data_IF_646787819766
#
_entry.id   IF_646787819766
#
_cell.length_a   1.000
_cell.length_b   1.000
_cell.length_c   1.000
_cell.angle_alpha   90.00
_cell.angle_beta   90.00
_cell.angle_gamma   90.00
#
_symmetry.space_group_name_H-M   'P 1'
#
loop_
_entity.id
_entity.type
_entity.pdbx_description
1 polymer ?
#
# COMPACT_ATOMS: atom_id res chain seq x y z
N UNK A 1 -9.80 32.11 26.93
CA UNK A 1 -10.24 31.98 25.49
C UNK A 1 -8.99 32.40 24.53
N UNK A 2 -8.03 33.23 24.05
CA UNK A 2 -6.95 33.83 23.23
C UNK A 2 -6.18 32.65 23.50
N UNK A 3 -5.92 31.68 24.58
CA UNK A 3 -4.85 30.82 24.28
C UNK A 3 -5.64 29.46 23.70
N UNK A 4 -6.64 29.09 23.37
CA UNK A 4 -7.49 27.70 22.94
C UNK A 4 -7.09 28.22 21.44
N UNK A 5 -7.59 29.45 20.94
CA UNK A 5 -7.82 29.99 19.35
C UNK A 5 -6.20 29.65 19.19
N UNK A 6 -5.20 30.08 19.48
CA UNK A 6 -3.92 30.21 19.07
C UNK A 6 -3.65 28.48 19.41
N UNK A 7 -3.85 27.57 19.94
CA UNK A 7 -3.44 26.24 19.87
C UNK A 7 -4.13 25.59 18.84
N UNK A 8 -5.16 25.58 18.72
CA UNK A 8 -6.04 25.47 17.62
C UNK A 8 -5.70 25.73 16.18
N UNK A 9 -4.86 26.91 16.09
CA UNK A 9 -4.41 27.51 15.01
C UNK A 9 -3.14 26.49 14.92
N UNK A 10 -2.28 26.46 15.73
CA UNK A 10 -1.17 25.80 15.52
C UNK A 10 -1.28 24.10 15.34
N UNK A 11 -2.45 23.62 15.70
CA UNK A 11 -2.82 21.94 15.39
C UNK A 11 -3.48 21.93 13.92
N UNK A 12 -3.70 23.07 13.46
CA UNK A 12 -4.63 23.02 12.34
C UNK A 12 -3.26 23.37 11.29
N UNK A 13 -2.60 24.02 11.17
CA UNK A 13 -1.33 24.63 10.53
C UNK A 13 -0.03 23.26 10.64
N UNK A 14 0.02 22.23 11.61
CA UNK A 14 0.89 21.67 11.54
C UNK A 14 0.31 20.29 11.16
N UNK A 15 -1.28 19.86 11.02
CA UNK A 15 -1.87 18.93 10.40
C UNK A 15 -1.77 19.29 8.66
N UNK A 16 -1.58 20.56 8.22
CA UNK A 16 -1.97 21.09 6.81
C UNK A 16 -0.50 20.73 6.01
N UNK A 17 0.88 21.33 7.14
CA UNK A 17 2.35 20.97 7.07
C UNK A 17 2.24 19.78 6.89
N UNK A 18 2.18 18.71 7.56
CA UNK A 18 2.26 17.51 7.49
C UNK A 18 1.53 17.00 6.55
N UNK A 19 0.40 17.13 6.47
CA UNK A 19 -0.53 16.70 4.67
C UNK A 19 0.46 16.93 3.42
N UNK A 20 0.69 18.13 3.61
CA UNK A 20 1.42 18.95 2.49
C UNK A 20 2.61 18.12 1.92
N UNK A 21 3.48 17.85 3.29
CA UNK A 21 4.80 17.01 3.58
C UNK A 21 5.28 15.82 3.07
N UNK A 22 3.96 14.44 3.57
CA UNK A 22 3.68 13.38 2.92
C UNK A 22 2.92 13.48 1.66
N UNK A 23 2.21 14.28 1.28
CA UNK A 23 2.10 14.82 -0.29
C UNK A 23 3.32 14.60 -0.76
N UNK A 24 3.87 15.54 -1.05
CA UNK A 24 5.39 15.99 -1.40
C UNK A 24 6.30 14.21 -1.24
N UNK A 25 6.32 13.87 0.14
CA UNK A 25 6.79 12.76 0.40
C UNK A 25 6.17 11.72 -0.89
N UNK A 26 4.90 11.34 -1.61
CA UNK A 26 4.53 10.85 -2.04
C UNK A 26 4.88 10.63 -3.18
N UNK A 27 4.92 11.77 -3.63
CA UNK A 27 5.19 12.54 -4.89
C UNK A 27 6.64 11.51 -5.50
N UNK A 28 7.24 12.03 -4.62
CA UNK A 28 9.15 11.42 -4.58
C UNK A 28 9.05 9.92 -3.99
N UNK A 29 8.10 9.52 -3.55
CA UNK A 29 8.48 8.18 -2.80
C UNK A 29 7.98 7.17 -4.24
N UNK A 30 8.76 6.39 -4.64
CA UNK A 30 8.28 4.68 -5.55
C UNK A 30 7.72 4.19 -4.85
N UNK A 31 6.84 4.40 -4.26
CA UNK A 31 5.94 3.17 -3.61
C UNK A 31 5.11 3.26 -4.66
N UNK A 32 4.76 2.06 -5.16
CA UNK A 32 3.24 2.50 -6.15
C UNK A 32 2.23 1.43 -4.99
N UNK A 33 0.98 2.19 -5.07
CA UNK A 33 0.45 1.56 -4.54
C UNK A 33 -0.77 0.29 -5.04
N UNK A 34 -0.33 -0.91 -4.93
CA UNK A 34 -0.63 -1.90 -5.55
C UNK A 34 -2.25 -1.95 -6.60
N UNK A 35 -3.28 -1.03 -5.47
CA UNK A 35 -4.64 -0.70 -5.84
C UNK A 35 -4.73 0.47 -6.78
N UNK A 36 -3.74 1.12 -7.45
CA UNK A 36 -3.59 1.96 -8.37
C UNK A 36 -3.53 1.15 -9.63
N UNK A 37 -1.82 0.17 -9.44
CA UNK A 37 -1.89 -0.48 -10.72
C UNK A 37 -2.85 -1.67 -10.84
N UNK A 38 -4.13 -1.77 -9.81
CA UNK A 38 -4.72 -2.91 -10.36
C UNK A 38 -5.81 -1.75 -11.39
N UNK A 39 -6.39 -0.59 -10.69
CA UNK A 39 -7.07 0.18 -11.48
C UNK A 39 -6.51 -0.26 -12.96
N UNK A 40 -5.66 0.53 -13.00
CA UNK A 40 -4.93 0.58 -14.37
C UNK A 40 -5.16 -0.11 -14.68
N UNK A 41 -4.26 -1.16 -14.70
CA UNK A 41 -4.03 -2.87 -15.34
C UNK A 41 -5.89 -3.17 -15.73
N UNK A 42 -6.89 -2.91 -14.81
CA UNK A 42 -8.04 -2.94 -15.19
C UNK A 42 -8.49 -2.46 -16.37
N UNK A 43 -8.76 -1.29 -16.02
CA UNK A 43 -9.06 -0.19 -17.27
C UNK A 43 -8.29 -0.44 -18.35
N UNK A 44 -7.28 -0.86 -18.37
CA UNK A 44 -6.30 -0.81 -20.00
C UNK A 44 -7.02 -2.28 -20.39
N UNK A 45 -6.82 -3.50 -19.33
CA UNK A 45 -7.59 -4.67 -19.92
C UNK A 45 -8.84 -4.68 -20.98
N UNK A 46 -9.32 -3.69 -19.73
CA UNK A 46 -10.73 -3.80 -20.56
C UNK A 46 -10.87 -2.96 -22.13
N UNK A 47 -10.01 -1.93 -21.99
CA UNK A 47 -9.99 -1.15 -22.77
C UNK A 47 -9.35 -1.72 -24.64
N UNK A 48 -8.31 -2.49 -23.92
CA UNK A 48 -7.69 -3.27 -25.48
C UNK A 48 -8.75 -4.66 -25.44
N UNK A 49 -9.30 -5.08 -24.49
CA UNK A 49 -10.11 -5.96 -25.23
C UNK A 49 -11.45 -5.83 -25.89
N UNK A 50 -11.88 -4.55 -25.96
CA UNK A 50 -12.82 -3.78 -26.78
C UNK A 50 -11.99 -2.64 -27.75
N UNK A 51 -10.91 -3.10 -27.87
CA UNK A 51 -10.51 -1.61 -29.01
C UNK A 51 -10.50 -0.77 -28.84
N UNK A 52 -10.58 -0.37 -27.70
CA UNK A 52 -10.53 1.04 -27.44
C UNK A 52 -9.03 1.83 -27.12
N UNK A 53 -8.64 3.24 -27.41
CA UNK A 53 -7.65 3.18 -27.17
C UNK A 53 -7.40 3.40 -25.99
N UNK A 54 -6.16 3.29 -25.32
CA UNK A 54 -5.30 2.97 -23.92
C UNK A 54 -5.56 4.59 -23.30
N UNK A 55 -5.33 6.05 -23.82
CA UNK A 55 -5.33 7.12 -23.38
C UNK A 55 -6.61 7.36 -23.21
N UNK A 56 -7.69 6.79 -23.32
CA UNK A 56 -9.36 7.13 -23.04
C UNK A 56 -9.55 6.57 -21.74
N UNK A 57 -9.26 5.15 -21.71
CA UNK A 57 -9.45 4.38 -20.69
C UNK A 57 -8.42 4.95 -19.26
N UNK A 58 -7.01 5.78 -19.58
CA UNK A 58 -6.28 6.38 -18.55
C UNK A 58 -6.94 7.82 -18.13
N UNK A 59 -7.50 8.28 -19.36
CA UNK A 59 -8.23 9.77 -18.81
C UNK A 59 -9.69 9.58 -17.84
N UNK A 60 -10.29 8.33 -18.14
CA UNK A 60 -11.53 8.49 -17.20
C UNK A 60 -10.60 7.61 -16.14
N UNK A 61 -10.00 7.26 -15.44
CA UNK A 61 -9.35 6.96 -14.23
C UNK A 61 -8.81 7.81 -13.80
N UNK A 62 -8.80 9.42 -14.36
CA UNK A 62 -8.09 10.30 -13.49
C UNK A 62 -8.75 10.47 -12.48
N UNK A 63 -9.75 11.13 -12.33
CA UNK A 63 -10.62 11.44 -11.64
C UNK A 63 -10.88 10.26 -10.27
N UNK A 64 -10.74 9.15 -10.62
CA UNK A 64 -10.68 7.92 -9.40
C UNK A 64 -9.35 7.44 -8.97
N UNK A 65 -8.39 7.92 -9.12
CA UNK A 65 -6.81 7.66 -8.22
C UNK A 65 -6.89 8.85 -7.73
N UNK A 66 -5.93 8.42 -6.63
CA UNK A 66 -5.44 9.00 -5.50
C UNK A 66 -4.18 10.15 -5.79
N UNK A 67 -4.20 11.34 -5.63
CA UNK A 67 -2.92 12.19 -5.93
C UNK A 67 -1.47 11.25 -5.25
N UNK A 68 -0.54 11.17 -6.24
CA UNK A 68 -0.07 11.91 -7.09
C UNK A 68 -0.09 10.99 -8.64
N UNK A 69 -1.61 10.40 -8.77
CA UNK A 69 -1.37 9.38 -10.10
C UNK A 69 -2.10 10.32 -11.05
N UNK A 70 -3.21 11.15 -10.63
CA UNK A 70 -3.68 11.74 -11.87
C UNK A 70 -2.59 12.34 -12.82
N UNK A 71 -1.07 13.29 -12.07
CA UNK A 71 -0.71 14.05 -12.86
C UNK A 71 0.46 12.36 -13.40
N UNK A 72 0.88 11.23 -12.89
CA UNK A 72 1.76 10.17 -13.79
C UNK A 72 0.64 9.98 -15.00
N UNK A 73 -0.54 9.62 -15.19
CA UNK A 73 -1.36 9.32 -15.95
C UNK A 73 -1.86 10.09 -16.73
N UNK A 74 -1.43 11.62 -16.44
CA UNK A 74 -1.12 12.59 -17.67
C UNK A 74 0.00 12.73 -18.49
N UNK A 75 1.04 12.09 -17.56
CA UNK A 75 3.00 11.97 -18.61
C UNK A 75 2.08 10.43 -19.17
N UNK A 76 1.55 9.85 -18.81
CA UNK A 76 1.74 8.39 -19.84
C UNK A 76 0.66 8.87 -21.10
N UNK A 77 -0.31 9.67 -20.74
CA UNK A 77 -1.37 10.12 -21.99
C UNK A 77 -0.65 10.81 -22.83
N UNK A 78 0.28 11.58 -22.30
CA UNK A 78 1.10 12.65 -23.31
C UNK A 78 2.14 11.76 -24.17
N UNK A 79 2.38 10.43 -23.71
CA UNK A 79 3.37 9.89 -23.93
C UNK A 79 2.70 9.05 -25.56
N UNK A 80 1.56 8.60 -25.21
CA UNK A 80 0.93 7.49 -25.46
C UNK A 80 0.52 8.63 -27.26
N UNK A 81 -0.29 9.69 -26.84
CA UNK A 81 -0.41 10.61 -28.05
C UNK A 81 0.77 11.50 -28.72
N UNK A 82 1.46 10.91 -28.67
CA UNK A 82 2.87 11.95 -29.56
C UNK A 82 2.78 11.08 -31.33
N UNK A 83 3.51 12.44 -31.22
CA UNK A 83 3.51 11.74 -33.22
C UNK A 83 3.95 10.62 -33.44
N UNK A 84 5.06 10.11 -32.89
CA UNK A 84 5.49 8.52 -32.08
C UNK A 84 4.98 8.10 -31.32
N UNK A 85 3.48 7.45 -31.16
CA UNK A 85 3.29 6.95 -29.95
C UNK A 85 4.11 6.51 -28.86
N UNK A 86 4.51 6.27 -28.22
CA UNK A 86 5.64 5.15 -27.52
C UNK A 86 4.94 4.07 -27.06
N UNK A 87 5.01 2.87 -27.44
CA UNK A 87 4.76 1.33 -26.76
C UNK A 87 4.13 1.62 -24.86
N UNK A 88 2.29 1.12 -24.91
CA UNK A 88 1.93 1.11 -23.85
C UNK A 88 2.66 1.26 -22.71
N UNK A 89 3.62 -0.36 -22.47
CA UNK A 89 4.52 -0.16 -21.41
C UNK A 89 5.45 0.17 -21.01
N UNK A 90 5.97 1.03 -22.33
CA UNK A 90 7.34 1.96 -22.33
C UNK A 90 6.72 3.20 -21.66
N UNK A 91 4.88 3.62 -22.11
CA UNK A 91 4.45 4.67 -21.62
C UNK A 91 4.34 5.14 -20.11
N UNK A 92 4.12 3.71 -19.70
CA UNK A 92 3.43 3.53 -18.10
C UNK A 92 5.09 3.36 -17.17
N UNK A 93 6.02 3.15 -18.25
CA UNK A 93 7.57 2.99 -17.50
C UNK A 93 8.16 4.43 -17.17
N UNK A 94 7.90 5.37 -18.45
CA UNK A 94 8.18 6.69 -18.11
C UNK A 94 7.66 7.49 -17.50
N UNK A 95 6.18 7.25 -16.86
CA UNK A 95 5.52 7.94 -16.02
C UNK A 95 5.45 7.26 -14.43
N UNK A 96 5.93 6.27 -14.42
CA UNK A 96 6.37 5.54 -13.08
C UNK A 96 5.05 5.38 -12.65
N UNK A 97 4.24 4.67 -13.59
CA UNK A 97 2.84 4.23 -13.21
C UNK A 97 2.99 2.67 -12.71
N UNK A 98 4.06 1.95 -12.93
CA UNK A 98 3.77 0.36 -12.35
C UNK A 98 5.33 0.21 -11.85
N UNK A 99 5.66 -0.51 -11.16
CA UNK A 99 7.38 -1.16 -10.57
C UNK A 99 7.81 -1.99 -11.60
N UNK A 100 9.13 -1.28 -11.56
CA UNK A 100 10.21 -1.79 -13.01
C UNK A 100 10.00 -3.54 -12.93
N UNK A 101 9.91 -4.03 -12.33
CA UNK A 101 10.24 -5.48 -12.30
C UNK A 101 8.22 -6.35 -12.66
N UNK A 102 7.18 -4.95 -12.69
CA UNK A 102 5.88 -6.11 -13.07
C UNK A 102 6.00 -5.19 -14.83
N UNK A 103 6.40 -4.16 -15.13
CA UNK A 103 6.87 -3.61 -16.69
C UNK A 103 7.52 -4.35 -16.97
N UNK A 104 9.00 -5.36 -16.34
CA UNK A 104 10.01 -6.58 -17.00
C UNK A 104 8.44 -7.21 -17.55
N UNK A 105 7.68 -7.46 -16.91
CA UNK A 105 7.01 -8.80 -17.68
C UNK A 105 6.09 -8.44 -18.51
N UNK A 106 5.84 -7.02 -18.36
CA UNK A 106 4.66 -6.67 -19.08
C UNK A 106 5.43 -6.36 -20.63
N UNK A 107 6.86 -5.96 -20.81
CA UNK A 107 7.59 -5.85 -22.03
C UNK A 107 7.33 -7.58 -22.71
N UNK A 108 7.71 -8.68 -22.05
CA UNK A 108 7.44 -10.33 -22.34
C UNK A 108 6.40 -10.14 -22.93
N UNK A 109 5.10 -9.52 -21.95
CA UNK A 109 3.56 -9.90 -22.92
C UNK A 109 3.49 -8.78 -24.10
N UNK A 110 4.22 -8.24 -24.13
CA UNK A 110 4.02 -7.15 -25.26
C UNK A 110 4.57 -7.63 -26.24
N UNK A 111 5.57 -8.54 -26.09
CA UNK A 111 6.31 -9.37 -27.40
C UNK A 111 5.26 -10.53 -27.76
N UNK A 112 5.13 -10.86 -26.99
CA UNK A 112 4.22 -12.33 -27.41
C UNK A 112 2.75 -11.91 -27.98
N UNK A 113 2.86 -10.23 -27.92
CA UNK A 113 1.51 -9.83 -28.70
C UNK A 113 0.31 -9.75 -27.82
N UNK A 114 -0.53 -8.65 -28.71
CA UNK A 114 -2.02 -8.27 -28.04
C UNK A 114 -2.24 -9.16 -27.17
N UNK A 115 -3.19 -9.69 -27.28
CA UNK A 115 -3.24 -11.47 -26.40
C UNK A 115 -2.71 -11.12 -25.08
N UNK A 116 -1.54 -11.77 -24.96
CA UNK A 116 -0.88 -11.58 -23.96
C UNK A 116 -0.65 -10.86 -23.34
N UNK A 117 -0.25 -9.49 -23.95
CA UNK A 117 -0.45 -8.34 -23.25
C UNK A 117 -1.91 -8.09 -22.31
N UNK A 118 -2.98 -8.41 -22.55
CA UNK A 118 -4.70 -8.47 -22.23
C UNK A 118 -4.50 -9.53 -20.61
N UNK A 119 -3.91 -10.29 -21.38
CA UNK A 119 -3.74 -11.26 -19.99
C UNK A 119 -2.90 -10.78 -18.90
N UNK A 120 -1.99 -10.53 -19.45
CA UNK A 120 -0.97 -9.88 -18.46
C UNK A 120 -1.67 -8.76 -17.60
N UNK A 121 -2.42 -7.63 -18.12
CA UNK A 121 -3.05 -6.65 -17.40
C UNK A 121 -4.20 -7.13 -16.89
N UNK A 122 -4.74 -8.42 -17.09
CA UNK A 122 -6.08 -9.15 -16.38
C UNK A 122 -5.49 -9.41 -15.07
N UNK A 123 -3.90 -10.34 -15.19
CA UNK A 123 -3.71 -11.15 -13.94
C UNK A 123 -3.26 -9.82 -12.90
N UNK A 124 -2.71 -8.90 -13.80
CA UNK A 124 -2.46 -7.68 -12.55
C UNK A 124 -3.73 -7.58 -11.66
N UNK A 125 -4.66 -7.10 -12.69
CA UNK A 125 -5.90 -6.30 -12.24
C UNK A 125 -6.46 -7.42 -11.03
N UNK A 126 -6.35 -8.55 -11.40
CA UNK A 126 -6.94 -9.52 -10.50
C UNK A 126 -8.60 -9.31 -10.94
N UNK A 127 -9.24 -9.85 -9.61
CA UNK A 127 -10.64 -9.90 -9.03
C UNK A 127 -11.20 -8.33 -9.34
N UNK A 128 -12.15 -7.99 -10.38
CA UNK A 128 -12.56 -6.28 -10.65
C UNK A 128 -13.48 -6.13 -9.02
N UNK A 129 -12.51 -5.38 -8.29
CA UNK A 129 -13.21 -4.91 -7.14
C UNK A 129 -14.53 -3.52 -7.60
N UNK A 130 -15.37 -4.01 -7.07
CA UNK A 130 -16.76 -3.86 -6.69
C UNK A 130 -16.25 -2.54 -6.27
N UNK A 131 -16.19 -1.64 -6.24
CA UNK A 131 -15.84 -0.23 -5.16
C UNK A 131 -16.82 0.60 -4.41
N UNK A 132 -18.38 -0.38 -4.34
CA UNK A 132 -19.43 0.04 -3.74
C UNK A 132 -19.62 -0.55 -2.42
N UNK A 133 -19.29 -0.49 -1.39
CA UNK A 133 -19.69 -0.81 -0.15
C UNK A 133 -18.88 0.12 1.10
N UNK A 134 -17.17 -0.29 0.94
CA UNK A 134 -16.68 -0.93 2.23
C UNK A 134 -15.51 0.66 2.27
N UNK A 135 -15.33 1.65 1.29
CA UNK A 135 -14.47 3.05 1.73
C UNK A 135 -14.84 3.83 2.70
N UNK A 136 -16.63 3.53 2.94
CA UNK A 136 -17.02 4.88 3.68
C UNK A 136 -16.85 4.24 5.32
N UNK A 137 -16.84 3.19 5.58
CA UNK A 137 -16.52 2.87 7.25
C UNK A 137 -15.25 2.81 7.41
N UNK A 138 -14.63 2.41 7.03
CA UNK A 138 -12.92 2.56 6.81
C UNK A 138 -12.62 3.80 7.68
N UNK A 139 -12.80 4.77 6.45
CA UNK A 139 -12.42 6.28 7.02
C UNK A 139 -12.75 6.60 8.73
N UNK A 140 -14.47 6.77 8.45
CA UNK A 140 -15.08 6.65 9.93
C UNK A 140 -14.57 5.96 11.00
N UNK A 141 -14.04 3.99 11.00
CA UNK A 141 -13.41 3.82 12.36
C UNK A 141 -12.23 4.91 12.48
N UNK A 142 -11.23 4.75 11.49
CA UNK A 142 -9.96 5.47 11.57
C UNK A 142 -10.35 6.69 12.22
N UNK A 143 -11.01 7.38 12.08
CA UNK A 143 -11.25 8.72 12.63
C UNK A 143 -12.07 8.77 14.27
N UNK A 144 -12.56 8.11 14.27
CA UNK A 144 -13.08 7.52 15.66
C UNK A 144 -12.25 6.84 17.04
N UNK A 145 -10.72 6.25 15.58
CA UNK A 145 -10.01 5.51 17.25
C UNK A 145 -8.83 6.53 16.94
N UNK A 146 -8.53 7.49 15.93
CA UNK A 146 -7.81 8.80 16.06
C UNK A 146 -8.21 9.39 17.22
N UNK A 147 -9.66 9.79 17.50
CA UNK A 147 -10.45 10.85 18.31
C UNK A 147 -10.46 10.23 19.85
N UNK A 148 -10.50 8.84 19.73
CA UNK A 148 -10.85 8.23 21.20
C UNK A 148 -8.79 8.23 21.46
N UNK A 149 -7.70 7.97 20.93
CA UNK A 149 -6.68 7.93 21.24
C UNK A 149 -6.13 9.70 21.38
N UNK A 150 -6.91 10.91 20.55
CA UNK A 150 -6.75 11.83 21.00
C UNK A 150 -6.77 12.64 22.97
N UNK A 151 -8.71 12.11 22.66
CA UNK A 151 -9.07 12.03 23.75
C UNK A 151 -8.48 11.26 25.09
N UNK A 152 -8.20 9.98 25.22
CA UNK A 152 -7.17 9.31 26.23
C UNK A 152 -5.87 9.83 26.04
N UNK A 153 -5.29 10.28 25.36
CA UNK A 153 -4.24 11.61 25.56
C UNK A 153 -4.14 12.42 26.50
N UNK A 154 -5.09 13.65 25.89
CA UNK A 154 -5.91 14.81 26.84
C UNK A 154 -5.90 14.01 27.90
N UNK A 155 -6.54 13.12 28.66
CA UNK A 155 -7.13 12.89 29.76
C UNK A 155 -6.33 12.52 30.73
N UNK A 156 -4.97 11.79 29.45
CA UNK A 156 -4.13 10.95 30.85
C UNK A 156 -2.83 12.44 30.73
N UNK A 157 -2.95 13.68 30.07
CA UNK A 157 -1.84 14.65 30.72
C UNK A 157 -2.63 15.62 30.91
N UNK A 158 -4.12 16.14 31.19
CA UNK A 158 -4.56 17.02 31.16
C UNK A 158 -5.50 17.03 32.70
N UNK A 159 -5.82 15.99 32.51
CA UNK A 159 -7.12 15.87 33.54
C UNK A 159 -6.68 14.71 35.18
N UNK A 160 -6.02 13.77 34.87
CA UNK A 160 -5.51 12.58 35.25
C UNK A 160 -4.68 13.41 36.59
N UNK A 161 -3.55 14.25 35.94
CA UNK A 161 -2.62 14.92 37.05
C UNK A 161 -3.37 15.91 37.76
N UNK A 162 -4.33 16.81 37.66
CA UNK A 162 -5.14 17.40 38.37
C UNK A 162 -6.20 16.27 39.75
N UNK A 163 -6.81 14.99 38.71
CA UNK A 163 -6.99 14.43 40.14
C UNK A 163 -6.02 13.85 41.06
N UNK A 164 -4.81 13.30 40.34
CA UNK A 164 -3.65 12.94 41.39
C UNK A 164 -2.96 14.57 42.44
N UNK A 165 -3.56 15.26 42.10
CA UNK A 165 -3.08 16.52 42.95
C UNK A 165 -4.74 16.76 44.12
N UNK A 166 -5.59 16.62 43.41
CA UNK A 166 -6.55 16.90 44.75
C UNK A 166 -6.88 15.81 45.54
N UNK A 167 -6.68 14.62 45.08
CA UNK A 167 -7.36 13.59 46.22
C UNK A 167 -5.63 13.82 46.95
N UNK A 168 -4.46 14.25 47.14
CA UNK A 168 -3.62 14.07 47.35
C UNK A 168 -3.53 15.49 48.43
N UNK A 169 -4.08 16.50 47.99
CA UNK A 169 -4.26 17.63 48.70
C UNK A 169 -5.50 17.24 49.56
N UNK A 170 -6.72 16.68 49.28
CA UNK A 170 -7.19 16.08 50.49
C UNK A 170 -7.40 14.80 51.46
N UNK A 171 -6.13 14.43 51.53
CA UNK A 171 -4.91 13.18 52.21
C UNK A 171 -6.01 11.57 52.11
N UNK A 172 -6.85 11.65 50.44
CA UNK A 172 -6.79 10.76 50.48
C UNK A 172 -6.10 9.47 49.32
N UNK A 173 -6.74 8.37 49.39
CA UNK A 173 -6.13 7.24 48.64
C UNK A 173 -6.67 7.39 47.24
N UNK A 174 -6.03 7.50 45.39
CA UNK A 174 -6.96 7.29 44.73
C UNK A 174 -7.34 5.96 44.42
N UNK A 175 -8.74 6.33 43.61
CA UNK A 175 -9.37 4.54 43.46
C UNK A 175 -8.71 3.93 42.41
N UNK A 176 -8.40 2.32 43.01
CA UNK A 176 -7.09 1.45 42.51
C UNK A 176 -7.59 1.57 40.89
N UNK A 177 -8.92 2.09 39.28
CA UNK A 177 -9.04 2.52 38.31
C UNK A 177 -8.40 3.50 38.28
N UNK A 178 -8.13 4.86 38.77
CA UNK A 178 -7.33 6.14 38.72
C UNK A 178 -6.01 5.71 38.82
N UNK A 179 -5.46 5.02 40.19
CA UNK A 179 -3.94 4.38 40.28
C UNK A 179 -3.30 3.70 39.13
N UNK A 180 -4.06 2.93 38.75
CA UNK A 180 -3.89 1.98 37.50
C UNK A 180 -3.23 3.18 36.24
N UNK A 181 -4.68 3.69 35.96
CA UNK A 181 -4.71 4.80 34.61
C UNK A 181 -3.35 5.75 34.85
N UNK A 182 -3.22 6.14 36.59
CA UNK A 182 -2.17 7.72 36.22
C UNK A 182 -0.85 6.37 36.04
N UNK A 183 -0.48 5.43 37.04
CA UNK A 183 0.72 4.69 36.76
C UNK A 183 0.95 4.32 34.83
N UNK A 184 -0.15 3.77 34.47
CA UNK A 184 0.01 3.59 32.77
C UNK A 184 0.45 5.01 31.82
N UNK A 185 -0.18 5.93 32.72
CA UNK A 185 0.81 7.46 31.83
C UNK A 185 1.88 7.47 32.30
N UNK A 186 2.26 7.38 33.34
CA UNK A 186 3.51 7.88 33.50
C UNK A 186 4.57 6.51 32.73
N UNK A 187 4.17 5.45 32.77
CA UNK A 187 4.51 4.48 31.94
C UNK A 187 4.66 4.90 30.34
N UNK A 188 3.64 5.51 29.64
CA UNK A 188 3.81 5.80 28.71
C UNK A 188 4.70 7.08 28.01
N UNK A 189 4.56 8.07 29.20
CA UNK A 189 5.41 9.18 29.50
C UNK A 189 6.93 9.01 29.00
N UNK A 190 7.12 8.30 30.39
CA UNK A 190 8.82 7.52 30.38
C UNK A 190 8.85 6.92 29.19
N UNK A 191 8.66 6.07 28.60
CA UNK A 191 8.85 5.13 27.65
C UNK A 191 8.65 6.12 26.13
N UNK A 192 7.49 6.79 25.96
CA UNK A 192 7.28 7.61 24.60
C UNK A 192 8.63 7.89 23.51
N UNK A 193 9.54 8.77 24.17
CA UNK A 193 10.68 8.68 23.23
C UNK A 193 11.71 7.32 22.63
N UNK A 194 11.14 6.25 23.17
CA UNK A 194 11.76 5.37 22.85
C UNK A 194 10.55 4.26 22.14
N UNK A 195 9.45 4.37 22.63
CA UNK A 195 8.04 3.11 22.61
C UNK A 195 7.81 4.02 20.91
N UNK A 196 7.23 4.91 21.05
CA UNK A 196 6.86 5.86 19.96
C UNK A 196 7.84 5.23 18.43
N UNK A 197 8.86 6.11 18.06
CA UNK A 197 9.73 5.54 17.00
C UNK A 197 9.49 4.29 16.67
N UNK A 198 10.15 2.91 17.95
CA UNK A 198 10.03 1.85 18.17
C UNK A 198 8.88 1.26 16.98
N UNK A 199 8.05 1.25 17.62
CA UNK A 199 6.61 1.16 17.05
C UNK A 199 6.50 1.02 15.80
N UNK A 200 6.53 2.53 15.29
CA UNK A 200 6.84 3.39 14.14
C UNK A 200 7.76 2.42 13.04
N UNK A 201 9.14 2.24 13.29
CA UNK A 201 9.92 1.84 12.90
C UNK A 201 9.34 0.19 12.24
N UNK A 202 8.72 -0.26 13.10
CA UNK A 202 8.52 -2.11 13.14
C UNK A 202 7.38 -1.37 12.17
N UNK A 203 6.32 -1.26 12.70
CA UNK A 203 5.35 -1.13 11.43
C UNK A 203 5.68 -0.37 9.97
N UNK A 204 6.73 0.19 9.79
CA UNK A 204 6.93 1.14 8.56
C UNK A 204 7.64 -0.53 8.12
N UNK A 205 8.71 -1.51 8.60
CA UNK A 205 9.80 -2.41 8.38
C UNK A 205 8.32 -3.66 8.07
N UNK A 206 6.88 -3.55 8.75
CA UNK A 206 6.12 -4.71 8.37
C UNK A 206 5.25 -4.81 7.27
N UNK A 207 5.17 -3.29 6.96
CA UNK A 207 4.42 -2.25 5.84
C UNK A 207 5.15 -2.57 4.53
N UNK A 208 6.87 -2.66 4.71
CA UNK A 208 7.97 -2.67 3.73
C UNK A 208 7.73 -4.33 3.43
N UNK A 209 7.97 -4.69 4.38
CA UNK A 209 8.13 -6.45 4.16
C UNK A 209 6.96 -7.07 3.13
N UNK A 210 5.73 -6.89 3.98
CA UNK A 210 4.14 -6.96 3.31
C UNK A 210 4.12 -6.58 2.10
N UNK A 211 4.38 -5.37 1.46
CA UNK A 211 4.58 -4.94 0.18
C UNK A 211 5.78 -5.61 -0.76
N UNK A 212 6.34 -5.82 -0.22
CA UNK A 212 7.81 -7.11 -1.09
C UNK A 212 6.97 -7.75 -1.24
N UNK A 213 6.48 -8.63 -0.19
CA UNK A 213 6.00 -10.01 -1.23
C UNK A 213 4.70 -10.32 -1.53
N UNK A 214 3.86 -9.08 -1.16
CA UNK A 214 2.93 -8.75 -2.04
C UNK A 214 3.15 -8.83 -3.44
N UNK A 215 4.57 -7.57 -4.30
CA UNK A 215 4.44 -7.69 -5.45
C UNK A 215 5.26 -8.60 -5.80
N UNK A 216 6.28 -9.64 -5.40
CA UNK A 216 6.51 -10.80 -5.89
C UNK A 216 5.98 -11.88 -6.07
N UNK A 217 4.76 -11.65 -5.28
CA UNK A 217 3.87 -13.24 -5.22
C UNK A 217 2.37 -12.42 -6.50
N UNK A 218 2.39 -11.45 -6.94
CA UNK A 218 1.74 -10.68 -8.05
C UNK A 218 2.25 -10.91 -9.50
N UNK A 219 3.59 -11.37 -9.38
CA UNK A 219 4.60 -11.22 -10.14
C UNK A 219 4.60 -12.47 -10.87
N UNK A 220 4.88 -13.42 -9.60
CA UNK A 220 4.60 -14.89 -9.83
C UNK A 220 3.66 -15.16 -10.15
N UNK A 221 2.09 -14.76 -9.83
CA UNK A 221 0.75 -14.81 -10.81
C UNK A 221 1.02 -14.06 -11.97
N UNK A 222 1.61 -13.77 -12.65
CA UNK A 222 1.95 -12.81 -14.32
C UNK A 222 1.94 -13.71 -14.95
N UNK A 223 3.31 -14.31 -14.86
CA UNK A 223 4.07 -15.15 -15.24
C UNK A 223 3.77 -16.77 -15.27
N UNK A 224 3.15 -16.78 -13.91
CA UNK A 224 2.26 -18.33 -14.44
C UNK A 224 0.99 -18.03 -15.47
N UNK A 225 0.39 -16.86 -15.86
CA UNK A 225 -0.61 -16.47 -16.86
C UNK A 225 0.02 -16.63 -17.67
N UNK A 226 0.72 -15.88 -18.07
CA UNK A 226 1.72 -15.83 -19.20
C UNK A 226 2.10 -17.24 -19.94
N UNK A 227 3.06 -17.72 -18.67
CA UNK A 227 3.45 -19.39 -19.21
C UNK A 227 1.81 -20.40 -20.11
N UNK A 228 0.72 -20.06 -18.67
CA UNK A 228 -0.52 -20.75 -19.42
C UNK A 228 -1.09 -20.44 -21.00
N UNK A 229 -0.80 -18.77 -20.95
CA UNK A 229 -1.67 -18.16 -21.98
C UNK A 229 -0.76 -19.19 -23.21
N UNK A 230 0.51 -18.25 -23.37
CA UNK A 230 1.20 -18.97 -24.56
C UNK A 230 0.96 -20.33 -25.20
N UNK A 231 1.03 -21.22 -23.53
CA UNK A 231 1.42 -22.44 -24.24
C UNK A 231 -0.56 -23.34 -24.88
N UNK A 232 -1.48 -22.34 -24.41
CA UNK A 232 -2.94 -22.35 -25.10
C UNK A 232 -2.83 -22.08 -25.87
N UNK A 233 -1.75 -20.95 -27.01
CA UNK A 233 -1.78 -20.04 -27.76
C UNK A 233 -0.96 -20.87 -28.49
N UNK A 234 -0.30 -22.22 -28.13
CA UNK A 234 0.50 -23.05 -29.10
C UNK A 234 1.99 -22.38 -29.10
N UNK A 235 2.43 -21.77 -28.25
CA UNK A 235 3.50 -20.88 -28.64
C UNK A 235 4.62 -21.85 -28.13
N UNK A 236 5.62 -22.13 -28.82
CA UNK A 236 7.16 -23.32 -28.50
C UNK A 236 7.96 -22.54 -26.77
N UNK A 237 8.36 -23.74 -26.57
CA UNK A 237 8.92 -23.42 -25.15
C UNK A 237 10.09 -22.40 -25.10
N UNK A 238 11.19 -22.63 -26.23
CA UNK A 238 11.95 -21.70 -26.42
C UNK A 238 11.42 -20.40 -26.56
N UNK A 239 10.12 -19.96 -27.14
CA UNK A 239 9.45 -18.72 -27.44
C UNK A 239 8.93 -18.34 -25.97
N UNK A 240 8.73 -19.19 -25.17
CA UNK A 240 7.47 -18.92 -23.82
C UNK A 240 9.47 -18.60 -22.63
N UNK A 241 10.22 -19.17 -23.16
CA UNK A 241 11.75 -18.78 -22.12
C UNK A 241 12.34 -17.33 -22.41
N UNK A 242 12.29 -17.15 -23.68
CA UNK A 242 12.69 -15.55 -23.79
C UNK A 242 11.56 -14.93 -23.87
N UNK A 243 10.44 -15.06 -23.65
CA UNK A 243 9.31 -13.78 -23.28
C UNK A 243 9.43 -13.64 -21.85
N UNK A 244 9.45 -14.80 -20.95
CA UNK A 244 10.04 -15.00 -19.57
C UNK A 244 11.36 -13.93 -19.19
N UNK A 245 12.62 -14.42 -19.80
CA UNK A 245 14.15 -13.88 -19.31
C UNK A 245 14.04 -12.64 -19.16
N UNK A 246 12.67 -11.30 -19.72
CA UNK A 246 13.43 -10.41 -19.82
C UNK A 246 12.38 -9.84 -18.22
N UNK A 247 11.87 -10.93 -17.64
CA UNK A 247 10.99 -10.63 -16.38
C UNK A 247 11.86 -11.14 -15.01
N UNK A 248 13.01 -12.03 -15.50
CA UNK A 248 13.53 -12.79 -15.08
C UNK A 248 15.30 -12.98 -15.42
N UNK A 249 15.86 -11.51 -15.06
CA UNK A 249 17.03 -11.38 -15.50
C UNK A 249 18.00 -12.19 -15.05
N UNK A 250 17.77 -12.12 -13.79
CA UNK A 250 19.39 -13.22 -12.55
C UNK A 250 18.78 -14.64 -12.90
N UNK A 251 18.14 -15.07 -14.11
CA UNK A 251 17.42 -16.49 -14.26
C UNK A 251 17.43 -16.34 -15.94
N UNK A 252 17.97 -15.78 -16.88
CA UNK A 252 18.10 -15.21 -17.83
C UNK A 252 18.40 -17.01 -18.40
N UNK A 253 19.68 -17.10 -18.32
CA UNK A 253 20.50 -18.65 -19.15
C UNK A 253 19.76 -19.96 -18.56
N UNK A 254 19.33 -19.68 -17.32
CA UNK A 254 18.59 -20.89 -16.92
C UNK A 254 17.23 -21.18 -17.79
N UNK A 255 16.89 -20.25 -18.15
CA UNK A 255 15.27 -19.63 -18.72
C UNK A 255 15.33 -20.29 -20.11
N UNK A 256 16.89 -19.61 -20.73
CA UNK A 256 16.34 -20.09 -22.12
C UNK A 256 17.13 -21.39 -22.37
N UNK A 257 18.35 -21.97 -21.47
CA UNK A 257 18.49 -23.79 -21.58
C UNK A 257 17.31 -24.40 -21.66
N UNK A 258 16.13 -23.89 -20.18
CA UNK A 258 15.03 -24.95 -20.09
C UNK A 258 14.51 -25.04 -21.37
N UNK A 259 14.23 -23.30 -22.14
CA UNK A 259 13.68 -23.58 -23.02
C UNK A 259 13.92 -24.08 -24.62
N UNK A 260 15.39 -23.99 -24.79
CA UNK A 260 16.39 -24.67 -26.12
C UNK A 260 15.72 -26.48 -25.74
N UNK A 261 15.50 -27.05 -24.63
CA UNK A 261 15.44 -28.39 -24.23
C UNK A 261 14.27 -28.89 -24.24
N UNK A 262 13.35 -27.95 -24.30
CA UNK A 262 11.47 -27.77 -24.42
C UNK A 262 11.34 -28.44 -22.98
N UNK A 263 12.15 -28.41 -21.72
CA UNK A 263 11.56 -28.49 -20.54
C UNK A 263 10.67 -27.37 -20.09
N UNK A 264 9.65 -27.38 -20.07
CA UNK A 264 8.49 -26.75 -19.77
C UNK A 264 8.00 -27.06 -18.12
N UNK A 265 8.54 -28.47 -17.46
CA UNK A 265 8.50 -28.32 -15.81
C UNK A 265 10.08 -27.28 -14.90
N UNK A 266 10.79 -27.43 -16.30
CA UNK A 266 11.86 -26.25 -15.44
C UNK A 266 11.50 -25.33 -15.48
N UNK A 267 10.94 -24.44 -16.79
CA UNK A 267 10.45 -23.00 -16.90
C UNK A 267 9.44 -22.62 -16.35
N UNK A 268 8.52 -23.31 -15.81
CA UNK A 268 7.06 -23.36 -14.76
C UNK A 268 8.23 -23.50 -13.23
N UNK A 269 8.81 -23.96 -12.91
CA UNK A 269 9.67 -24.25 -11.73
C UNK A 269 10.58 -22.92 -11.68
N UNK A 270 10.91 -22.17 -12.88
CA UNK A 270 11.69 -21.01 -12.94
C UNK A 270 11.27 -19.88 -12.71
N UNK A 271 9.99 -19.91 -12.82
CA UNK A 271 8.91 -18.62 -13.45
C UNK A 271 8.20 -18.66 -11.61
N UNK A 272 8.54 -19.78 -10.65
CA UNK A 272 8.10 -20.09 -9.24
C UNK A 272 6.78 -20.73 -9.29
N UNK A 273 6.80 -21.44 -10.09
CA UNK A 273 5.20 -22.61 -10.11
C UNK A 273 6.40 -24.07 -9.76
N UNK A 274 5.48 -25.09 -9.58
CA UNK A 274 5.60 -26.52 -9.16
C UNK A 274 4.62 -26.78 -10.48
N UNK A 275 4.82 -27.26 -11.35
CA UNK A 275 3.78 -27.81 -12.66
C UNK A 275 4.54 -28.70 -13.30
N UNK A 276 4.38 -29.77 -13.47
CA UNK A 276 4.96 -30.86 -14.97
C UNK A 276 4.36 -30.95 -15.94
N UNK A 277 3.06 -29.91 -16.50
CA UNK A 277 2.23 -29.87 -17.59
C UNK A 277 1.88 -28.22 -17.35
N UNK A 278 1.60 -28.17 -18.88
CA UNK A 278 0.56 -26.73 -19.12
C UNK A 278 -0.57 -26.65 -18.17
N UNK A 279 -1.63 -27.99 -18.49
CA UNK A 279 -2.74 -28.04 -17.75
C UNK A 279 -2.83 -27.98 -16.29
N UNK A 280 -1.75 -28.93 -15.27
CA UNK A 280 -1.54 -28.79 -14.27
C UNK A 280 -0.93 -27.12 -13.63
N UNK A 281 -0.43 -25.81 -14.83
CA UNK A 281 0.24 -25.25 -14.45
C UNK A 281 -1.29 -24.49 -14.27
N UNK A 282 -2.25 -24.49 -15.45
CA UNK A 282 -3.29 -23.92 -15.44
C UNK A 282 -4.27 -23.75 -13.95
N UNK A 283 -4.27 -25.23 -13.98
CA UNK A 283 -5.17 -25.35 -12.50
C UNK A 283 -4.70 -24.70 -11.30
N UNK A 284 -3.24 -25.09 -11.32
CA UNK A 284 -2.71 -24.28 -9.97
C UNK A 284 -2.60 -22.83 -10.17
N UNK A 285 -3.10 -21.97 -10.93
CA UNK A 285 -2.81 -20.42 -11.48
C UNK A 285 -4.64 -20.56 -11.26
N UNK A 286 -5.55 -20.97 -11.49
CA UNK A 286 -6.61 -20.81 -11.00
C UNK A 286 -7.11 -20.85 -9.47
N UNK A 287 -6.20 -22.05 -9.01
CA UNK A 287 -6.35 -22.50 -7.90
C UNK A 287 -5.95 -21.08 -6.51
N UNK A 288 -4.86 -20.85 -6.94
CA UNK A 288 -3.98 -20.07 -6.25
C UNK A 288 -5.29 -18.46 -6.61
N UNK A 289 -5.66 -18.07 -7.35
CA UNK A 289 -6.26 -16.77 -7.35
C UNK A 289 -7.53 -17.14 -6.52
N UNK A 290 -8.33 -18.46 -6.36
CA UNK A 290 -9.53 -18.44 -5.74
C UNK A 290 -9.33 -18.04 -4.26
N UNK A 291 -8.22 -19.24 -3.81
CA UNK A 291 -7.29 -18.82 -2.44
C UNK A 291 -7.54 -17.15 -2.34
N UNK A 292 -6.54 -16.71 -3.18
CA UNK A 292 -6.32 -15.56 -2.90
C UNK A 292 -7.78 -14.41 -2.57
N UNK A 293 -8.73 -14.44 -3.67
CA UNK A 293 -9.75 -13.84 -3.34
C UNK A 293 -10.13 -14.04 -1.65
N UNK A 294 -10.43 -15.17 -1.34
CA UNK A 294 -10.79 -15.78 0.00
C UNK A 294 -9.91 -14.88 0.88
N UNK A 295 -9.23 -15.44 0.54
CA UNK A 295 -7.67 -14.47 1.91
C UNK A 295 -8.07 -12.89 2.06
N UNK A 296 -7.88 -12.31 0.51
CA UNK A 296 -8.01 -10.88 0.38
C UNK A 296 -9.79 -10.38 0.92
N UNK A 297 -10.46 -11.26 0.73
CA UNK A 297 -11.96 -10.77 1.64
C UNK A 297 -11.20 -11.05 3.27
N UNK A 298 -10.95 -11.77 3.89
CA UNK A 298 -10.47 -11.63 5.27
C UNK A 298 -9.51 -10.71 5.44
N UNK A 299 -8.17 -10.88 4.90
CA UNK A 299 -7.28 -9.45 5.04
C UNK A 299 -7.43 -8.16 4.92
N UNK A 300 -8.80 -8.12 4.02
CA UNK A 300 -9.62 -6.39 4.27
C UNK A 300 -10.08 -6.30 5.00
N UNK A 301 -11.14 -7.19 6.00
CA UNK A 301 -12.37 -7.21 7.10
C UNK A 301 -10.63 -7.02 8.43
N UNK A 302 -9.97 -8.09 8.54
CA UNK A 302 -8.93 -7.88 9.18
C UNK A 302 -8.08 -6.55 9.46
N UNK A 303 -7.82 -6.08 8.05
CA UNK A 303 -7.14 -4.87 8.04
C UNK A 303 -8.09 -3.66 8.21
N UNK A 304 -9.26 -3.55 7.84
CA UNK A 304 -9.93 -2.88 8.46
C UNK A 304 -9.89 -2.44 9.91
N UNK A 305 -10.47 -3.66 10.76
CA UNK A 305 -9.98 -3.34 12.34
C UNK A 305 -8.68 -2.95 12.56
N UNK A 306 -7.86 -3.99 12.21
CA UNK A 306 -6.18 -3.61 13.10
C UNK A 306 -5.44 -1.88 12.62
N UNK A 307 -6.13 -1.77 11.64
CA UNK A 307 -5.14 -0.79 10.95
C UNK A 307 -5.38 0.45 11.92
N UNK A 308 -6.87 0.92 12.18
CA UNK A 308 -7.00 2.08 13.02
C UNK A 308 -6.23 1.89 14.35
N UNK A 309 -6.49 0.83 15.19
CA UNK A 309 -5.53 0.63 16.05
C UNK A 309 -4.10 0.65 16.43
N UNK A 310 -3.76 0.08 15.18
CA UNK A 310 -2.07 0.22 15.03
C UNK A 310 -1.51 1.60 14.83
N UNK A 311 -2.21 2.31 13.97
CA UNK A 311 -2.59 3.73 13.93
C UNK A 311 -2.88 4.74 14.77
N UNK A 312 -3.98 4.16 15.69
CA UNK A 312 -3.92 5.12 17.02
C UNK A 312 -3.39 4.89 18.40
N UNK A 313 -2.45 3.97 18.41
CA UNK A 313 -1.32 3.86 19.42
C UNK A 313 -0.13 5.00 19.61
N UNK A 314 0.46 5.30 17.79
CA UNK A 314 1.28 5.81 18.21
C UNK A 314 1.35 7.18 18.26
N UNK A 315 0.15 7.55 17.34
CA UNK A 315 -0.70 8.84 17.31
C UNK A 315 -1.03 9.03 18.93
N UNK A 316 -1.75 8.48 19.79
CA UNK A 316 -1.79 8.42 20.86
C UNK A 316 -0.54 8.62 21.80
N UNK A 317 0.47 7.59 21.39
CA UNK A 317 1.76 8.26 22.47
C UNK A 317 2.25 9.55 21.74
N UNK A 318 2.42 9.91 20.16
CA UNK A 318 3.07 11.26 19.97
C UNK A 318 2.26 12.48 20.45
N UNK A 319 1.17 12.31 20.89
CA UNK A 319 0.11 13.51 21.56
C UNK A 319 0.07 13.84 22.62
N UNK A 320 0.61 12.27 23.51
CA UNK A 320 0.89 12.73 24.61
C UNK A 320 2.35 13.43 24.60
N UNK A 321 3.32 13.25 24.09
CA UNK A 321 4.45 13.81 24.02
C UNK A 321 4.23 14.69 24.25
N UNK A 322 3.31 15.90 23.00
CA UNK A 322 3.53 17.10 22.90
C UNK A 322 2.58 17.73 23.68
N UNK A 323 1.60 17.48 24.18
CA UNK A 323 1.34 17.56 25.29
C UNK A 323 1.85 18.27 26.24
N UNK A 324 2.71 16.79 26.70
CA UNK A 324 3.61 16.73 28.20
C UNK A 324 4.65 18.04 27.82
N UNK A 325 5.44 18.74 26.50
CA UNK A 325 5.80 19.01 26.48
C UNK A 325 5.60 20.65 26.41
N UNK A 326 4.58 20.70 25.96
CA UNK A 326 3.70 21.86 26.32
C UNK A 326 3.16 22.61 27.36
N UNK A 327 2.61 21.61 28.32
CA UNK A 327 2.72 22.30 29.73
C UNK A 327 3.70 22.43 30.44
N UNK A 328 5.03 21.74 30.17
CA UNK A 328 5.79 21.84 30.69
C UNK A 328 6.65 23.21 30.09
N UNK A 329 6.79 23.64 28.98
CA UNK A 329 6.96 24.88 28.59
C UNK A 329 5.75 26.51 29.30
N UNK A 330 4.59 25.57 29.78
CA UNK A 330 3.58 26.77 30.40
C UNK A 330 4.39 27.07 31.38
N UNK A 331 4.32 26.08 32.21
CA UNK A 331 4.31 25.95 34.04
C UNK A 331 5.84 26.86 33.70
N UNK A 332 7.13 26.30 32.93
CA UNK A 332 8.19 26.95 33.00
C UNK A 332 8.34 28.55 32.77
N UNK A 333 7.08 29.12 31.60
CA UNK A 333 7.03 30.56 31.38
C UNK A 333 5.91 31.06 32.97
N UNK A 334 5.25 30.24 33.77
CA UNK A 334 4.36 31.13 34.67
C UNK A 334 5.28 31.20 35.95
N UNK A 335 6.35 30.41 36.22
CA UNK A 335 7.15 30.58 37.28
C UNK A 335 8.58 31.30 36.89
N UNK A 336 8.11 32.01 35.86
CA UNK A 336 9.36 32.99 35.65
C UNK A 336 8.93 34.35 35.16
N UNK A 337 7.71 34.51 35.19
CA UNK A 337 6.52 35.64 35.54
C UNK A 337 6.61 36.32 36.77
#
# INVERSE_FOLDING_TARGET
MFTVVVAVGYALAIVIALQAAWAILRLLSPVHPRDAVRQIAAALADALRHQRLASDALIALQSQLRWPYPFRLRRAIAALVRPEPLPLVEALARANLMPPSVLATGRSAAASGLPAQIRWLEALAGPVRTRAGLSGGSSTCIATALLLAWAVAFLSVAVLPKFDMIFRDLGMRLPPLLAGMTAFTWFCVRWSGIVGPAVMATALLAIRAWTTWAWRRDQRFARGTLLVGGAADGCSEPELAVALAESLTGRREALIAAGERGDFPALARLAGWRASTPEQLAERVEHARWCEQRWRTRAQVVGQMLMPLLLAVPVGLLTIGIFQALTNIIVLLAESS
#
